data_IF_648621172452
#
_entry.id   IF_648621172452
#
_cell.length_a   1.000
_cell.length_b   1.000
_cell.length_c   1.000
_cell.angle_alpha   90.00
_cell.angle_beta   90.00
_cell.angle_gamma   90.00
#
_symmetry.space_group_name_H-M   'P 1'
#
loop_
_entity.id
_entity.type
_entity.pdbx_description
1 polymer ?
#
# COMPACT_ATOMS: atom_id res chain seq x y z
N UNK A 1 -2.77 12.63 -12.61
CA UNK A 1 -3.83 12.74 -11.66
C UNK A 1 -3.83 10.92 -11.07
N UNK A 2 -4.31 11.28 -9.80
CA UNK A 2 -4.62 9.86 -8.88
C UNK A 2 -6.17 8.96 -9.59
N UNK A 3 -6.10 7.77 -10.44
CA UNK A 3 -6.83 6.94 -10.62
C UNK A 3 -7.41 6.62 -9.05
N UNK A 4 -9.37 6.88 -9.31
CA UNK A 4 -9.65 5.92 -8.28
C UNK A 4 -10.36 4.08 -8.82
N UNK A 5 -9.54 3.51 -7.97
CA UNK A 5 -9.71 2.17 -8.09
C UNK A 5 -10.93 1.56 -7.35
N UNK A 6 -11.82 0.69 -7.68
CA UNK A 6 -12.56 0.23 -7.08
C UNK A 6 -13.04 -1.66 -6.92
N UNK A 7 -13.12 -2.02 -5.91
CA UNK A 7 -14.14 -3.62 -6.15
C UNK A 7 -15.46 -3.58 -5.65
N UNK A 8 -16.35 -3.12 -5.60
CA UNK A 8 -17.43 -2.87 -4.53
C UNK A 8 -17.39 -3.09 -3.35
N UNK A 9 -16.29 -2.92 -2.54
CA UNK A 9 -16.20 -2.69 -0.88
C UNK A 9 -15.72 -1.53 -0.44
N UNK A 10 -13.82 -1.71 -1.46
CA UNK A 10 -12.99 -0.61 -0.98
C UNK A 10 -12.70 -0.13 -2.23
N UNK A 11 -12.36 1.23 -2.03
CA UNK A 11 -11.70 2.39 -3.06
C UNK A 11 -10.36 2.17 -2.86
N UNK A 12 -9.54 2.63 -3.82
CA UNK A 12 -8.58 3.80 -3.20
C UNK A 12 -8.59 5.03 -4.11
N UNK A 13 -8.05 5.83 -3.17
CA UNK A 13 -7.90 7.33 -3.78
C UNK A 13 -7.02 7.88 -3.37
N UNK A 14 -6.65 9.51 -3.88
CA UNK A 14 -5.40 10.26 -3.14
C UNK A 14 -6.39 10.35 -1.60
N UNK A 15 -5.08 10.68 -0.75
CA UNK A 15 -5.29 11.54 0.78
C UNK A 15 -5.59 12.20 0.20
N UNK A 16 -6.47 13.49 1.40
CA UNK A 16 -6.98 14.73 1.22
C UNK A 16 -6.67 15.24 2.93
N UNK A 17 -6.94 16.40 3.16
CA UNK A 17 -6.79 16.94 4.47
C UNK A 17 -7.65 16.80 5.78
N UNK A 18 -8.81 16.15 5.11
CA UNK A 18 -9.99 15.56 5.85
C UNK A 18 -9.65 14.17 6.17
N UNK A 19 -8.57 13.71 5.94
CA UNK A 19 -8.58 12.34 6.38
C UNK A 19 -7.15 12.41 7.79
N UNK A 20 -6.78 13.46 7.42
CA UNK A 20 -5.64 13.67 9.27
C UNK A 20 -6.18 13.29 10.24
N UNK A 21 -7.28 14.12 10.55
CA UNK A 21 -8.04 12.99 11.88
C UNK A 21 -8.04 11.51 11.82
N UNK A 22 -8.81 11.12 10.78
CA UNK A 22 -8.78 9.75 10.56
C UNK A 22 -7.98 8.92 10.46
N UNK A 23 -6.46 9.78 9.76
CA UNK A 23 -5.41 9.06 9.74
C UNK A 23 -4.51 8.86 11.38
N UNK A 24 -4.25 9.50 12.11
CA UNK A 24 -3.97 9.29 13.39
C UNK A 24 -5.13 9.03 14.28
N UNK A 25 -6.39 8.54 14.53
CA UNK A 25 -7.56 7.86 15.16
C UNK A 25 -7.15 6.61 14.85
N UNK A 26 -6.48 6.36 13.60
CA UNK A 26 -6.48 5.00 13.14
C UNK A 26 -5.17 4.33 12.85
N UNK A 27 -4.16 5.01 13.11
CA UNK A 27 -2.96 4.62 13.99
C UNK A 27 -2.69 4.34 15.64
N UNK A 28 -2.06 3.38 15.80
CA UNK A 28 -2.00 2.66 17.26
C UNK A 28 -0.52 2.32 17.24
N UNK A 29 0.00 2.07 18.37
CA UNK A 29 1.57 1.58 19.06
C UNK A 29 2.39 0.02 18.27
N UNK A 30 0.82 -0.77 17.76
CA UNK A 30 1.26 -1.40 16.98
C UNK A 30 2.17 -0.64 15.74
N UNK A 31 1.27 -0.23 15.05
CA UNK A 31 1.36 0.26 13.74
C UNK A 31 2.78 1.18 13.79
N UNK A 32 3.07 2.56 14.81
CA UNK A 32 3.87 3.01 14.83
C UNK A 32 5.39 1.92 15.23
N UNK A 33 5.17 0.57 15.99
CA UNK A 33 6.12 0.07 16.14
C UNK A 33 6.78 -0.72 14.58
N UNK A 34 5.48 -0.91 13.93
CA UNK A 34 5.61 -1.82 12.56
C UNK A 34 6.37 -1.34 11.55
N UNK A 35 6.64 0.40 11.64
CA UNK A 35 6.43 1.74 10.73
C UNK A 35 8.12 1.88 10.73
N UNK A 36 8.59 1.70 12.53
CA UNK A 36 9.75 2.39 12.76
C UNK A 36 10.00 3.63 13.46
N UNK A 37 8.51 4.03 13.70
CA UNK A 37 8.89 5.38 14.15
C UNK A 37 8.39 5.42 15.76
N UNK A 38 7.89 4.65 16.48
CA UNK A 38 7.35 4.31 17.85
C UNK A 38 9.04 4.80 18.17
N UNK A 39 9.59 5.61 19.25
CA UNK A 39 8.15 6.63 20.31
C UNK A 39 7.63 7.60 19.71
N UNK A 40 8.41 7.99 18.71
CA UNK A 40 7.20 8.95 18.29
C UNK A 40 6.09 9.11 17.83
N UNK A 41 4.93 10.14 18.42
CA UNK A 41 3.92 10.48 17.90
C UNK A 41 3.67 11.15 16.94
N UNK A 42 2.79 10.33 15.58
CA UNK A 42 2.89 11.67 14.34
C UNK A 42 1.42 13.00 15.03
N UNK A 43 2.09 13.65 14.79
CA UNK A 43 1.21 15.16 14.90
C UNK A 43 0.32 15.27 13.37
N UNK A 44 -0.35 16.02 13.56
CA UNK A 44 -1.55 16.46 12.62
C UNK A 44 -0.38 17.32 11.46
N UNK A 45 0.43 18.06 11.96
CA UNK A 45 1.18 18.81 10.80
C UNK A 45 2.33 17.63 10.47
N UNK A 46 2.62 16.46 10.86
CA UNK A 46 3.49 15.65 10.40
C UNK A 46 2.86 14.94 9.29
N UNK A 47 1.57 14.44 9.55
CA UNK A 47 0.90 13.91 8.48
C UNK A 47 0.47 14.82 7.40
N UNK A 48 -0.11 16.39 7.89
CA UNK A 48 -0.10 17.31 6.75
C UNK A 48 0.92 16.85 5.47
N UNK A 49 2.08 17.21 5.72
CA UNK A 49 4.18 17.05 5.41
C UNK A 49 3.90 15.99 4.96
N UNK A 50 3.28 14.65 5.19
CA UNK A 50 3.51 13.82 4.30
C UNK A 50 2.23 13.58 3.52
N UNK A 51 0.97 13.69 3.53
CA UNK A 51 0.10 13.94 1.87
C UNK A 51 0.50 14.92 1.35
N UNK A 52 1.31 15.97 1.56
CA UNK A 52 1.40 16.66 0.91
C UNK A 52 2.78 16.12 -0.38
N UNK A 53 3.92 15.57 0.25
CA UNK A 53 4.64 14.56 -0.15
C UNK A 53 4.04 13.65 -1.02
N UNK A 54 3.28 13.12 -0.54
CA UNK A 54 2.75 12.29 -1.41
C UNK A 54 1.56 12.76 -2.68
N UNK A 55 1.48 13.61 -2.93
CA UNK A 55 0.74 14.50 -3.70
C UNK A 55 1.54 15.22 -4.55
N UNK A 56 2.81 15.56 -4.35
CA UNK A 56 3.95 16.34 -4.65
C UNK A 56 4.43 14.70 -5.70
N UNK A 57 4.52 13.61 -5.12
CA UNK A 57 4.96 12.64 -5.98
C UNK A 57 3.73 12.31 -7.26
N UNK A 58 2.72 12.70 -6.93
CA UNK A 58 1.57 12.16 -7.97
C UNK A 58 1.95 13.54 -8.94
N UNK A 59 1.86 14.61 -8.39
CA UNK A 59 2.31 15.56 -9.26
C UNK A 59 3.34 15.51 -10.89
N UNK A 60 4.69 15.21 -9.76
CA UNK A 60 5.64 14.89 -10.47
C UNK A 60 6.23 13.76 -11.31
N UNK A 61 5.22 12.81 -11.03
CA UNK A 61 5.47 11.53 -11.75
C UNK A 61 6.50 10.58 -10.84
N UNK A 62 7.22 11.28 -9.55
CA UNK A 62 7.69 10.57 -8.58
C UNK A 62 7.55 8.98 -8.57
N UNK A 63 8.58 8.61 -7.72
CA UNK A 63 8.53 7.31 -7.07
C UNK A 63 7.93 6.73 -6.27
N UNK A 64 6.96 7.44 -6.01
CA UNK A 64 5.82 6.60 -4.59
C UNK A 64 4.41 7.14 -5.31
N UNK A 65 3.40 6.00 -5.45
CA UNK A 65 2.36 6.12 -5.47
C UNK A 65 1.53 5.71 -4.15
N UNK A 66 0.73 6.53 -3.86
CA UNK A 66 0.35 6.36 -2.06
C UNK A 66 -0.80 6.42 -2.68
N UNK A 67 -2.06 5.78 -1.85
CA UNK A 67 -3.58 5.64 -1.63
C UNK A 67 -3.91 5.45 -0.96
N UNK A 68 -5.13 6.05 0.08
CA UNK A 68 -6.31 6.46 1.12
C UNK A 68 -7.32 5.31 0.67
N UNK A 69 -7.03 4.26 1.22
CA UNK A 69 -7.93 2.59 1.44
C UNK A 69 -9.23 3.29 2.14
N UNK A 70 -9.88 3.59 1.65
CA UNK A 70 -11.74 4.16 1.87
C UNK A 70 -12.54 2.60 1.64
N UNK A 71 -13.57 2.36 2.57
CA UNK A 71 -14.79 2.05 2.77
C UNK A 71 -15.88 2.52 1.42
N UNK A 72 -16.09 1.93 0.28
CA UNK A 72 -16.77 2.25 -1.08
C UNK A 72 -18.26 2.73 -0.65
N UNK A 73 -19.25 2.55 0.42
CA UNK A 73 -20.53 2.81 0.69
C UNK A 73 -20.86 4.29 1.00
N UNK A 74 -19.06 4.28 2.82
CA UNK A 74 -19.28 5.44 3.15
C UNK A 74 -18.26 6.65 2.80
N UNK A 75 -17.17 6.00 2.38
CA UNK A 75 -15.68 7.27 2.23
C UNK A 75 -14.77 6.97 3.06
N UNK A 76 -15.27 6.28 4.20
CA UNK A 76 -14.66 5.92 5.43
C UNK A 76 -13.27 5.25 5.17
N UNK A 77 -12.24 6.34 5.84
CA UNK A 77 -10.77 5.81 5.59
C UNK A 77 -10.53 4.36 6.95
N UNK A 78 -9.73 3.52 5.62
CA UNK A 78 -9.86 2.20 6.47
C UNK A 78 -8.42 1.84 6.79
N UNK A 79 -7.18 2.71 5.83
CA UNK A 79 -5.83 2.61 5.70
C UNK A 79 -5.49 3.10 4.97
N UNK A 80 -4.44 2.59 4.28
CA UNK A 80 -3.65 3.06 2.97
C UNK A 80 -2.89 1.68 2.73
N UNK A 81 -2.69 2.27 1.05
CA UNK A 81 -1.15 1.29 0.59
C UNK A 81 -0.64 2.39 -0.18
N UNK A 82 0.78 1.84 -0.64
CA UNK A 82 1.95 2.54 -1.36
C UNK A 82 2.87 1.55 -2.07
N UNK A 83 2.94 2.19 -3.76
CA UNK A 83 3.90 1.55 -3.86
C UNK A 83 5.34 2.49 -4.44
N UNK A 84 6.38 1.70 -3.94
CA UNK A 84 7.37 2.91 -4.21
C UNK A 84 8.21 2.18 -5.38
N UNK A 85 8.16 2.85 -6.41
CA UNK A 85 8.50 2.56 -7.99
C UNK A 85 10.39 2.04 -7.66
N UNK A 86 10.93 1.21 -8.27
CA UNK A 86 12.11 1.09 -8.25
C UNK A 86 12.81 0.78 -9.98
N UNK A 87 14.13 1.21 -10.01
CA UNK A 87 14.94 0.71 -11.32
C UNK A 87 14.61 -0.23 -11.95
N UNK A 88 14.52 -0.42 -13.23
CA UNK A 88 14.35 -1.58 -13.50
C UNK A 88 12.99 -2.58 -13.78
N UNK A 89 11.96 -1.72 -13.46
CA UNK A 89 10.52 -2.24 -13.29
C UNK A 89 9.66 -2.56 -12.15
N UNK A 90 10.57 -3.34 -11.53
CA UNK A 90 10.37 -3.58 -9.69
C UNK A 90 9.35 -2.50 -8.83
N UNK A 91 8.58 -2.48 -7.95
CA UNK A 91 8.21 -1.98 -6.61
C UNK A 91 8.17 -2.09 -5.76
N UNK A 92 8.43 -1.96 -4.72
CA UNK A 92 8.02 -2.51 -2.89
C UNK A 92 6.69 -1.67 -2.89
N UNK A 93 5.98 -2.55 -1.59
CA UNK A 93 4.25 -2.34 -1.42
C UNK A 93 4.70 -2.19 0.25
N UNK A 94 4.01 -1.28 0.66
CA UNK A 94 3.35 -0.94 2.16
C UNK A 94 2.41 -0.65 2.17
N UNK A 95 1.61 -1.04 3.41
CA UNK A 95 0.46 -0.95 3.62
C UNK A 95 0.22 -0.92 5.20
N UNK A 96 -1.35 0.04 5.13
CA UNK A 96 -1.57 -0.50 6.88
C UNK A 96 -3.15 -0.28 6.88
N UNK A 97 -3.62 -0.88 7.99
CA UNK A 97 -4.93 -0.85 8.45
C UNK A 97 -5.17 -0.24 9.90
N UNK A 98 -6.25 0.65 9.99
CA UNK A 98 -6.74 0.98 10.72
C UNK A 98 -6.81 0.24 11.80
N UNK A 99 -6.70 0.37 13.02
CA UNK A 99 -7.20 -0.53 14.61
C UNK A 99 -8.58 -0.85 14.16
N UNK A 100 -9.78 0.22 13.74
CA UNK A 100 -11.19 -0.77 13.62
C UNK A 100 -11.61 -1.41 12.65
N UNK A 101 -10.48 -1.07 11.45
CA UNK A 101 -10.44 -2.03 10.01
C UNK A 101 -10.03 -2.77 10.12
N UNK A 102 -9.11 -3.46 11.28
CA UNK A 102 -8.77 -5.31 10.85
C UNK A 102 -9.26 -5.82 11.10
N UNK A 103 -9.20 -6.95 10.39
CA UNK A 103 -9.84 -8.34 9.86
C UNK A 103 -10.89 -8.39 9.51
N UNK A 104 -11.11 -7.47 8.60
CA UNK A 104 -12.69 -7.43 7.37
C UNK A 104 -11.84 -7.57 6.23
N UNK A 105 -10.85 -7.88 5.78
CA UNK A 105 -10.25 -8.12 4.74
C UNK A 105 -9.60 -7.09 3.57
N UNK A 106 -10.10 -5.63 4.00
CA UNK A 106 -9.55 -4.48 3.34
C UNK A 106 -8.14 -4.27 2.75
N UNK A 107 -7.24 -4.97 3.32
CA UNK A 107 -5.45 -4.63 3.19
C UNK A 107 -5.71 -5.66 2.25
N UNK A 108 -6.17 -6.84 1.96
CA UNK A 108 -6.36 -7.89 0.59
C UNK A 108 -7.05 -7.04 0.03
N UNK A 109 -7.92 -6.40 -0.39
CA UNK A 109 -8.57 -6.02 -1.55
C UNK A 109 -7.95 -5.02 -1.98
N UNK A 110 -7.70 -3.97 -0.72
CA UNK A 110 -6.73 -2.80 -1.51
C UNK A 110 -5.24 -3.14 -1.95
N UNK A 111 -4.88 -3.87 -1.79
CA UNK A 111 -3.32 -4.95 -2.47
C UNK A 111 -3.75 -5.78 -3.94
N UNK A 112 -5.17 -6.03 -4.16
CA UNK A 112 -5.48 -6.46 -5.26
C UNK A 112 -5.70 -5.64 -6.02
N UNK A 113 -6.00 -4.57 -5.78
CA UNK A 113 -6.65 -3.28 -6.44
C UNK A 113 -5.40 -2.24 -7.02
N UNK A 114 -4.08 -2.07 -6.03
CA UNK A 114 -2.91 -1.83 -6.04
C UNK A 114 -2.15 -2.64 -7.22
N UNK A 115 -2.14 -4.07 -7.44
CA UNK A 115 -1.58 -5.21 -7.78
C UNK A 115 -2.03 -4.83 -9.54
N UNK A 116 -3.50 -4.27 -9.55
CA UNK A 116 -3.87 -4.30 -11.24
C UNK A 116 -3.48 -2.91 -11.58
N UNK A 117 -3.61 -1.58 -10.67
CA UNK A 117 -2.63 -0.52 -11.12
C UNK A 117 -1.42 -0.81 -11.67
N UNK A 118 -0.60 -1.14 -10.57
CA UNK A 118 1.17 -1.66 -11.22
C UNK A 118 0.71 -2.29 -12.00
N UNK A 119 0.14 -2.97 -12.37
CA UNK A 119 0.56 -3.85 -13.93
C UNK A 119 0.23 -3.19 -14.89
N UNK A 120 -1.12 -1.72 -14.88
CA UNK A 120 -1.59 -0.50 -15.88
C UNK A 120 -0.30 0.46 -16.31
N UNK A 121 0.97 0.34 -15.30
CA UNK A 121 1.87 0.94 -15.38
C UNK A 121 3.40 0.60 -15.57
N UNK A 122 2.85 -1.05 -16.39
CA UNK A 122 4.32 -1.60 -16.24
C UNK A 122 5.36 -1.95 -15.12
N UNK A 123 4.66 -2.27 -14.14
CA UNK A 123 5.36 -2.64 -12.47
C UNK A 123 5.41 -4.11 -13.24
N UNK A 124 6.82 -5.07 -13.25
CA UNK A 124 6.91 -6.24 -13.48
C UNK A 124 7.02 -7.45 -12.36
N UNK A 125 7.08 -6.89 -11.35
CA UNK A 125 7.50 -7.40 -9.86
C UNK A 125 7.08 -6.49 -8.81
N UNK A 126 6.42 -6.67 -7.72
CA UNK A 126 5.80 -5.94 -6.68
C UNK A 126 6.95 -6.87 -5.34
N UNK A 127 7.37 -6.54 -4.51
CA UNK A 127 8.04 -7.06 -3.08
C UNK A 127 7.15 -6.26 -1.65
N UNK A 128 6.92 -7.21 -0.97
CA UNK A 128 6.20 -6.60 0.37
C UNK A 128 7.58 -7.55 1.32
N UNK A 129 8.29 -6.14 2.22
CA UNK A 129 9.01 -7.46 3.66
C UNK A 129 8.05 -6.92 4.45
N UNK A 130 8.32 -8.13 5.38
CA UNK A 130 7.63 -8.39 6.27
C UNK A 130 8.19 -8.97 7.34
N UNK A 131 7.76 -8.26 8.83
CA UNK A 131 8.39 -9.34 9.89
C UNK A 131 8.32 -10.51 10.03
N UNK A 132 8.73 -11.49 10.08
CA UNK A 132 8.15 -13.01 10.69
C UNK A 132 7.11 -12.91 12.05
N UNK A 133 6.78 -11.75 12.98
CA UNK A 133 5.85 -11.74 13.89
C UNK A 133 5.10 -11.55 13.32
N UNK A 134 5.25 -10.61 11.93
CA UNK A 134 3.61 -10.10 11.67
C UNK A 134 3.22 -11.07 10.82
N UNK A 135 2.15 -11.73 11.98
CA UNK A 135 1.64 -12.90 11.12
C UNK A 135 0.06 -12.23 10.23
N UNK A 136 -0.55 -11.37 10.90
CA UNK A 136 -1.67 -10.22 10.25
C UNK A 136 -0.73 -9.46 8.72
N UNK A 137 0.10 -9.27 8.45
CA UNK A 137 0.31 -9.03 7.07
C UNK A 137 0.78 -10.19 6.35
N UNK A 138 1.21 -11.08 6.91
CA UNK A 138 1.69 -12.52 6.59
C UNK A 138 0.70 -12.96 5.25
N UNK A 139 -0.66 -13.03 6.11
CA UNK A 139 -2.05 -13.46 5.92
C UNK A 139 -2.57 -12.68 4.68
N UNK A 140 -2.16 -11.42 4.62
CA UNK A 140 -2.78 -9.99 3.88
C UNK A 140 -2.10 -10.51 2.59
N UNK A 141 -0.54 -10.82 2.84
CA UNK A 141 0.35 -10.61 1.14
C UNK A 141 0.35 -12.14 0.87
N UNK A 142 -0.08 -13.24 1.72
CA UNK A 142 -0.32 -14.85 1.19
C UNK A 142 -2.10 -14.49 0.34
N UNK A 143 -2.97 -14.21 0.94
CA UNK A 143 -4.32 -14.00 0.29
C UNK A 143 -4.26 -12.79 -0.89
N UNK A 144 -3.64 -12.06 -1.10
CA UNK A 144 -3.37 -10.68 -2.28
C UNK A 144 -2.44 -12.00 -2.98
N UNK A 145 -2.12 -12.88 -3.28
CA UNK A 145 -1.11 -13.86 -4.04
C UNK A 145 -0.01 -13.59 -4.40
N UNK A 146 0.58 -13.14 -3.17
CA UNK A 146 2.19 -12.87 -2.96
C UNK A 146 2.78 -14.76 -2.65
N UNK A 147 3.70 -14.42 -3.17
CA UNK A 147 4.46 -15.97 -2.91
C UNK A 147 5.86 -15.39 -2.07
N UNK A 148 5.46 -16.27 -0.33
CA UNK A 148 6.87 -16.33 0.14
C UNK A 148 8.07 -16.58 -0.36
N UNK A 149 8.92 -16.18 0.02
CA UNK A 149 10.32 -16.59 -0.60
C UNK A 149 11.27 -16.63 1.10
N UNK A 150 12.32 -16.63 0.88
CA UNK A 150 13.31 -16.97 2.51
C UNK A 150 13.52 -15.41 3.08
N UNK A 151 13.86 -15.46 4.37
CA UNK A 151 14.31 -14.58 5.22
C UNK A 151 15.27 -13.89 4.38
N UNK A 152 15.78 -12.42 5.15
CA UNK A 152 16.94 -11.11 4.83
C UNK A 152 17.05 -10.72 5.99
N UNK A 153 17.90 -10.03 5.98
CA UNK A 153 18.71 -8.92 6.93
C UNK A 153 18.30 -7.61 5.87
N UNK A 154 17.54 -6.71 6.72
CA UNK A 154 16.91 -5.30 6.04
C UNK A 154 18.93 -4.29 6.56
N UNK A 155 18.67 -3.24 5.74
CA UNK A 155 19.81 -2.28 6.20
C UNK A 155 19.75 -1.93 7.68
N UNK A 156 18.75 -1.64 8.41
CA UNK A 156 18.26 -1.36 9.89
C UNK A 156 18.63 -2.65 10.37
N UNK A 157 19.10 -3.90 9.76
CA UNK A 157 19.61 -5.53 11.01
C UNK A 157 18.56 -6.10 11.02
N UNK A 158 17.35 -6.14 10.89
CA UNK A 158 16.09 -6.54 11.41
C UNK A 158 15.94 -7.72 10.27
N UNK A 159 15.38 -8.93 10.91
CA UNK A 159 15.24 -9.61 9.65
C UNK A 159 13.58 -9.74 9.40
N UNK A 160 13.69 -10.11 7.76
CA UNK A 160 12.25 -9.53 7.12
C UNK A 160 12.12 -10.68 6.28
N UNK A 161 10.79 -11.39 6.42
CA UNK A 161 10.78 -12.06 5.29
C UNK A 161 10.35 -11.44 3.62
N UNK A 162 10.88 -11.96 2.83
CA UNK A 162 10.47 -11.38 0.81
C UNK A 162 8.80 -12.08 1.02
N UNK A 163 8.40 -11.09 0.43
CA UNK A 163 7.01 -11.73 -0.40
C UNK A 163 6.83 -10.64 -1.44
N UNK A 164 6.78 -12.04 -2.80
CA UNK A 164 6.76 -11.38 -4.06
C UNK A 164 5.56 -11.44 -5.05
N UNK A 165 5.18 -10.79 -5.39
CA UNK A 165 3.99 -11.22 -7.38
C UNK A 165 4.65 -10.37 -8.06
N UNK A 166 4.26 -10.96 -9.25
CA UNK A 166 4.05 -10.01 -10.87
C UNK A 166 2.90 -9.63 -11.22
N UNK A 167 2.38 -8.51 -11.35
CA UNK A 167 1.01 -8.01 -11.60
C UNK A 167 0.35 -8.79 -12.76
N UNK A 168 -0.65 -8.70 -12.80
CA UNK A 168 -1.76 -9.60 -13.62
C UNK A 168 -1.36 -8.70 -15.31
N UNK A 169 -1.15 -9.48 -16.63
CA UNK A 169 -0.26 -8.89 -17.29
C UNK A 169 -1.55 -7.86 -17.94
N UNK A 170 -0.82 -6.88 -18.54
CA UNK A 170 -1.83 -5.63 -18.78
C UNK A 170 -2.46 -6.49 -19.92
N UNK A 171 -3.84 -6.69 -20.52
CA UNK A 171 -4.51 -7.02 -21.26
C UNK A 171 -3.87 -6.20 -22.29
N UNK A 172 -3.18 -6.08 -23.27
CA UNK A 172 -2.62 -5.99 -24.64
C UNK A 172 -4.02 -5.72 -24.96
N UNK A 173 -4.54 -4.31 -25.07
CA UNK A 173 -5.59 -3.84 -26.28
C UNK A 173 -5.42 -4.48 -27.50
N UNK A 174 -5.17 -4.94 -28.31
CA UNK A 174 -5.82 -4.84 -29.71
C UNK A 174 -3.99 -5.01 -30.78
N UNK A 175 -3.87 -6.65 -30.44
CA UNK A 175 -3.42 -6.79 -31.88
C UNK A 175 -4.58 -7.84 -32.44
N UNK A 176 -5.03 -6.36 -33.28
CA UNK A 176 -5.65 -6.70 -34.57
C UNK A 176 -4.85 -7.80 -35.54
N UNK A 177 -5.39 -8.70 -35.91
CA UNK A 177 -4.47 -9.79 -37.07
C UNK A 177 -4.91 -9.66 -38.21
N UNK A 178 -3.41 -8.83 -38.62
CA UNK A 178 -3.64 -8.60 -40.54
C UNK A 178 -4.13 -9.84 -41.01
#
# INVERSE_FOLDING_TARGET
>A
MVPDLADGVVTLTRYTDDDVRAHLAGEDEETARRFGWWPRTPTEATVRDTFAGWAHHWEMSGPIRAFAVREQATGRLLGGCELRLQPGGSAHVAYWTSATGRGHGHATRGLILLLGYAGSIGVDEIEAHIAPDNHASCRVAEKAGYRRGGPFTAADGATMIRYRIGPPAARRAGATPG
#
